data_IF_205462566402
#
_entry.id   IF_205462566402
#
_cell.length_a   1.000
_cell.length_b   1.000
_cell.length_c   1.000
_cell.angle_alpha   90.00
_cell.angle_beta   90.00
_cell.angle_gamma   90.00
#
_symmetry.space_group_name_H-M   'P 1'
#
loop_
_entity.id
_entity.type
_entity.pdbx_description
1 polymer ?
#
# COMPACT_ATOMS: atom_id res chain seq x y z
N UNK A 1 39.26 -17.80 -6.10
CA UNK A 1 38.43 -17.11 -7.19
C UNK A 1 37.39 -15.74 -7.49
N UNK A 2 36.46 -15.80 -5.87
CA UNK A 2 35.91 -14.68 -5.79
C UNK A 2 36.39 -13.68 -5.30
N UNK A 3 37.39 -13.64 -4.20
CA UNK A 3 38.17 -12.90 -3.80
C UNK A 3 38.77 -12.08 -4.95
N UNK A 4 39.50 -12.46 -5.65
CA UNK A 4 39.88 -11.71 -6.86
C UNK A 4 39.36 -11.10 -7.93
N UNK A 5 38.41 -11.77 -8.38
CA UNK A 5 37.38 -11.06 -8.55
C UNK A 5 36.47 -9.76 -8.20
N UNK A 6 36.40 -9.44 -6.67
CA UNK A 6 35.98 -8.83 -6.35
C UNK A 6 37.14 -7.86 -5.83
N UNK A 7 38.51 -7.94 -5.83
CA UNK A 7 39.78 -6.87 -5.63
C UNK A 7 40.34 -6.04 -6.94
N UNK A 8 39.77 -7.38 -8.50
CA UNK A 8 39.89 -6.61 -9.42
C UNK A 8 38.66 -5.45 -9.65
N UNK A 9 37.62 -5.94 -9.56
CA UNK A 9 36.52 -4.94 -9.58
C UNK A 9 36.29 -3.76 -8.87
N UNK A 10 36.95 -3.66 -7.66
CA UNK A 10 37.38 -2.54 -6.44
C UNK A 10 38.32 -1.61 -7.14
N UNK A 11 39.20 -2.00 -7.62
CA UNK A 11 40.37 -1.59 -8.36
C UNK A 11 40.14 -0.84 -9.81
N UNK A 12 39.00 -1.89 -10.59
CA UNK A 12 38.48 -1.30 -11.64
C UNK A 12 37.95 -0.04 -11.53
N UNK A 13 37.26 -0.27 -10.55
CA UNK A 13 36.01 0.94 -9.97
C UNK A 13 36.97 2.85 -9.57
N UNK A 14 38.21 2.34 -9.04
CA UNK A 14 39.31 3.43 -8.61
C UNK A 14 39.76 4.45 -10.02
N UNK A 15 39.83 3.54 -10.79
CA UNK A 15 40.68 4.61 -12.08
C UNK A 15 39.59 4.64 -12.84
N UNK A 16 38.46 4.90 -12.66
CA UNK A 16 36.91 5.11 -13.30
C UNK A 16 36.45 6.64 -12.98
N UNK A 17 36.40 7.93 -13.60
CA UNK A 17 36.30 9.03 -12.96
C UNK A 17 34.55 9.18 -12.72
N UNK A 18 34.70 9.05 -10.73
CA UNK A 18 33.73 9.13 -9.82
C UNK A 18 32.61 9.54 -9.83
N UNK A 19 31.83 10.02 -11.31
CA UNK A 19 30.79 11.17 -11.44
C UNK A 19 29.55 10.66 -11.87
N UNK A 20 29.07 9.37 -12.62
CA UNK A 20 28.20 9.40 -13.83
C UNK A 20 27.46 7.74 -13.79
N UNK A 21 28.17 6.15 -13.47
CA UNK A 21 27.93 5.38 -13.99
C UNK A 21 27.37 4.25 -12.82
N UNK A 22 27.67 4.24 -11.31
CA UNK A 22 27.48 3.88 -10.13
C UNK A 22 26.13 4.86 -9.60
N UNK A 23 25.09 4.48 -9.84
CA UNK A 23 23.85 5.23 -8.52
C UNK A 23 24.21 4.14 -7.50
N UNK A 24 24.84 4.46 -6.61
CA UNK A 24 24.92 4.10 -4.97
C UNK A 24 23.42 3.98 -4.22
N UNK A 25 23.12 5.19 -4.73
CA UNK A 25 21.87 5.96 -3.95
C UNK A 25 20.79 4.83 -4.17
N UNK A 26 20.36 4.30 -2.91
CA UNK A 26 18.71 3.67 -2.52
C UNK A 26 17.85 4.78 -2.83
N UNK A 27 17.31 4.88 -4.09
CA UNK A 27 16.18 5.98 -4.52
C UNK A 27 15.35 5.80 -3.58
N UNK A 28 14.70 4.54 -2.91
CA UNK A 28 13.86 4.16 -1.77
C UNK A 28 14.14 4.52 -0.84
N UNK A 29 15.49 4.20 -0.07
CA UNK A 29 15.46 4.53 1.15
C UNK A 29 15.87 6.20 1.42
N UNK A 30 15.98 6.86 0.63
CA UNK A 30 16.43 8.19 0.21
C UNK A 30 14.63 9.23 0.78
N UNK A 31 14.02 8.37 -0.24
CA UNK A 31 12.25 8.49 -0.32
C UNK A 31 12.11 8.26 1.19
N UNK A 32 12.28 7.34 1.67
CA UNK A 32 11.56 6.56 2.65
C UNK A 32 12.37 7.74 3.86
N UNK A 33 13.48 7.80 3.91
CA UNK A 33 13.92 8.82 4.94
C UNK A 33 13.66 9.93 4.82
N UNK A 34 13.18 10.88 3.86
CA UNK A 34 12.33 12.10 3.59
C UNK A 34 11.10 12.28 4.15
N UNK A 35 10.66 11.19 3.67
CA UNK A 35 8.93 10.92 4.33
C UNK A 35 9.09 10.25 5.67
N UNK A 36 9.82 10.04 6.45
CA UNK A 36 10.14 10.20 7.93
C UNK A 36 10.74 11.32 8.57
N UNK A 37 11.67 12.17 7.91
CA UNK A 37 11.95 13.44 8.35
C UNK A 37 10.51 14.30 8.58
N UNK A 38 9.75 14.62 7.21
CA UNK A 38 8.12 14.75 7.22
C UNK A 38 7.44 14.70 8.44
N UNK A 39 7.44 13.26 8.29
CA UNK A 39 6.84 12.51 9.34
C UNK A 39 6.82 13.38 11.22
N UNK A 40 8.58 12.85 11.53
CA UNK A 40 8.66 13.43 12.77
C UNK A 40 8.61 15.02 12.95
N UNK A 41 8.63 15.68 11.93
CA UNK A 41 8.18 17.07 11.83
C UNK A 41 6.73 17.48 12.09
N UNK A 42 6.05 16.30 11.46
CA UNK A 42 4.36 16.74 11.45
C UNK A 42 4.14 17.42 10.47
N UNK A 43 4.95 17.51 9.22
CA UNK A 43 3.95 18.00 8.49
C UNK A 43 3.43 18.21 7.47
N UNK A 44 1.99 18.40 7.99
CA UNK A 44 1.05 17.70 6.90
C UNK A 44 1.08 17.69 4.91
N UNK A 45 1.57 19.46 4.94
CA UNK A 45 1.53 19.15 3.44
C UNK A 45 2.96 18.49 2.92
N UNK A 46 3.97 18.31 3.37
CA UNK A 46 4.95 17.39 2.82
C UNK A 46 4.53 16.19 3.18
N UNK A 47 3.57 15.48 3.64
CA UNK A 47 3.17 14.53 3.90
C UNK A 47 2.09 13.76 2.86
N UNK A 48 1.24 15.01 2.21
CA UNK A 48 0.13 13.94 1.38
C UNK A 48 0.62 13.20 0.38
N UNK A 49 2.02 13.36 -0.53
CA UNK A 49 2.49 12.34 -1.53
C UNK A 49 2.48 10.69 -0.44
N UNK A 50 2.86 11.00 0.68
CA UNK A 50 3.17 9.78 1.72
C UNK A 50 2.00 8.64 1.54
N UNK A 51 1.12 9.81 2.05
CA UNK A 51 -0.23 9.36 2.59
C UNK A 51 -0.77 8.83 0.82
N UNK A 52 -1.11 9.23 -0.38
CA UNK A 52 -1.44 8.99 -1.38
C UNK A 52 -0.80 7.55 -1.89
N UNK A 53 0.56 7.71 -1.94
CA UNK A 53 1.30 6.74 -2.15
C UNK A 53 1.12 4.79 -1.52
N UNK A 54 0.93 5.19 0.15
CA UNK A 54 0.59 4.32 0.46
C UNK A 54 -1.01 3.70 0.53
N UNK A 55 -2.12 4.47 0.28
CA UNK A 55 -3.25 4.61 -0.02
C UNK A 55 -3.27 3.60 -1.67
N UNK A 56 -2.69 3.87 -2.47
CA UNK A 56 -2.70 3.14 -3.47
C UNK A 56 -1.80 1.57 -3.39
N UNK A 57 -0.89 1.35 -2.73
CA UNK A 57 -0.49 0.70 -2.39
C UNK A 57 -1.44 -0.68 -1.47
N UNK A 58 -2.56 -0.07 -0.37
CA UNK A 58 -3.17 -0.52 0.24
C UNK A 58 -4.24 -0.95 -0.94
N UNK A 59 -5.13 -0.28 -1.90
CA UNK A 59 -5.91 -0.73 -2.90
C UNK A 59 -5.46 -2.21 -3.95
N UNK A 60 -3.85 -1.53 -4.32
CA UNK A 60 -3.30 -2.95 -4.86
C UNK A 60 -2.55 -3.99 -4.09
N UNK A 61 -2.69 -3.98 -2.76
CA UNK A 61 -2.79 -5.73 -2.08
C UNK A 61 -2.75 -6.17 -2.51
N UNK A 62 -4.14 -6.47 -3.03
CA UNK A 62 -4.92 -8.49 -3.75
C UNK A 62 -4.38 -7.48 -5.08
N UNK A 63 -3.79 -7.12 -6.23
CA UNK A 63 -3.77 -6.77 -6.98
C UNK A 63 -4.59 -5.93 -7.84
N UNK A 64 -4.82 -5.14 -8.76
CA UNK A 64 -5.14 -3.55 -9.68
C UNK A 64 -6.86 -3.96 -9.52
N UNK A 65 -7.17 -2.87 -9.29
CA UNK A 65 -8.83 -3.07 -9.07
C UNK A 65 -9.16 -2.06 -10.31
N UNK A 66 -10.73 -1.70 -10.01
CA UNK A 66 -11.22 -0.68 -10.64
C UNK A 66 -11.03 0.84 -10.00
N UNK A 67 -10.94 1.95 -10.37
CA UNK A 67 -11.07 3.15 -9.45
C UNK A 67 -11.87 3.43 -7.90
N UNK A 68 -11.82 3.24 -6.80
CA UNK A 68 -12.35 3.52 -5.49
C UNK A 68 -13.08 2.05 -5.37
N UNK A 69 -12.49 0.81 -5.65
CA UNK A 69 -12.61 -0.33 -5.35
C UNK A 69 -11.43 -0.87 -5.23
N UNK A 70 -11.41 -2.23 -4.11
CA UNK A 70 -10.39 -2.88 -3.19
C UNK A 70 -10.53 -4.57 -3.95
N UNK A 71 -9.85 -5.51 -3.99
CA UNK A 71 -9.88 -6.94 -4.50
C UNK A 71 -10.00 -7.31 -3.14
N UNK A 72 -10.85 -7.97 -3.20
CA UNK A 72 -11.38 -8.98 -1.52
C UNK A 72 -10.56 -10.82 -2.02
N UNK A 73 -9.57 -10.94 -0.80
CA UNK A 73 -8.85 -12.56 -1.11
C UNK A 73 -9.80 -13.20 -0.39
N UNK A 74 -10.55 -14.15 -1.14
CA UNK A 74 -11.97 -15.25 -0.41
C UNK A 74 -10.81 -16.69 -0.67
N UNK A 75 -9.77 -16.65 0.28
CA UNK A 75 -8.57 -18.00 0.79
C UNK A 75 -8.16 -18.46 -0.21
N UNK A 76 -8.74 -18.47 -1.35
CA UNK A 76 -8.07 -18.97 -2.96
C UNK A 76 -8.08 -18.43 -4.17
N UNK A 77 -6.99 -18.41 -4.97
CA UNK A 77 -6.69 -18.22 -6.11
C UNK A 77 -7.68 -17.85 -6.98
N UNK A 78 -8.40 -16.26 -7.40
CA UNK A 78 -9.10 -16.34 -8.18
C UNK A 78 -8.50 -15.67 -9.74
N UNK A 79 -8.56 -17.11 -9.94
CA UNK A 79 -7.57 -16.62 -11.90
C UNK A 79 -8.88 -16.32 -12.81
N UNK A 80 -10.06 -16.91 -12.89
CA UNK A 80 -10.62 -16.53 -13.84
C UNK A 80 -11.78 -15.26 -13.69
N UNK A 81 -11.67 -14.66 -12.34
CA UNK A 81 -12.48 -13.87 -12.04
C UNK A 81 -11.63 -13.00 -11.02
N UNK A 82 -12.50 -11.88 -10.46
CA UNK A 82 -11.87 -11.20 -9.01
C UNK A 82 -13.16 -10.80 -8.39
N UNK A 83 -13.27 -10.71 -7.50
CA UNK A 83 -14.06 -10.24 -6.75
C UNK A 83 -13.76 -8.74 -6.01
N UNK A 84 -14.59 -7.25 -6.35
CA UNK A 84 -14.42 -6.32 -5.53
C UNK A 84 -15.14 -5.63 -4.74
N UNK A 85 -14.83 -4.87 -3.98
CA UNK A 85 -15.89 -3.92 -2.83
C UNK A 85 -15.33 -2.22 -3.19
N UNK A 86 -16.48 -1.90 -2.84
CA UNK A 86 -16.18 0.04 -3.22
C UNK A 86 -15.64 0.12 -1.44
N UNK A 87 -14.58 0.97 -1.55
CA UNK A 87 -14.15 1.65 -0.14
C UNK A 87 -13.56 3.09 -1.00
N UNK A 88 -13.63 4.13 0.34
CA UNK A 88 -13.03 5.31 0.07
C UNK A 88 -12.40 5.71 1.27
N UNK A 89 -11.10 5.64 1.59
CA UNK A 89 -10.16 5.79 2.54
C UNK A 89 -9.86 7.40 2.23
N UNK A 90 -9.81 7.92 3.52
CA UNK A 90 -9.26 9.27 4.02
C UNK A 90 -7.77 9.36 4.19
N UNK A 91 -7.19 10.18 4.84
CA UNK A 91 -5.96 9.83 5.95
C UNK A 91 -6.63 10.78 6.83
N UNK A 92 -6.17 10.31 7.95
CA UNK A 92 -6.27 10.70 9.30
C UNK A 92 -5.13 11.54 10.09
N UNK A 93 -4.92 12.82 9.87
CA UNK A 93 -3.39 13.59 10.29
C UNK A 93 -3.48 14.13 11.66
N UNK A 94 -4.62 13.89 12.94
CA UNK A 94 -4.72 14.10 14.30
C UNK A 94 -3.70 13.80 15.06
N UNK A 95 -3.38 12.43 14.53
CA UNK A 95 -2.21 12.17 15.41
C UNK A 95 -0.87 12.07 15.06
N UNK A 96 -0.48 13.02 14.02
CA UNK A 96 1.14 13.45 13.59
C UNK A 96 1.57 14.01 14.82
N UNK A 97 3.01 14.12 14.94
CA UNK A 97 3.64 14.38 16.13
C UNK A 97 4.07 15.73 15.83
N UNK A 98 3.35 17.06 16.95
CA UNK A 98 3.26 18.04 16.91
C UNK A 98 5.22 18.63 17.82
N UNK A 99 6.25 19.01 17.29
CA UNK A 99 7.16 19.38 17.57
C UNK A 99 7.00 21.20 17.61
N UNK A 100 7.15 21.70 18.72
CA UNK A 100 7.03 23.53 19.39
C UNK A 100 8.30 23.87 18.85
N UNK A 101 9.04 23.21 18.55
CA UNK A 101 10.62 23.98 17.97
C UNK A 101 11.49 23.15 17.17
N UNK A 102 12.23 23.86 16.67
CA UNK A 102 12.78 23.82 15.56
C UNK A 102 14.16 22.33 15.66
N UNK A 103 13.71 21.99 17.02
CA UNK A 103 14.90 20.73 17.45
C UNK A 103 14.33 19.39 18.18
N UNK A 104 14.47 18.32 17.23
CA UNK A 104 13.77 17.09 17.55
C UNK A 104 14.32 16.18 18.46
N UNK A 105 13.80 15.85 19.88
CA UNK A 105 14.58 15.87 20.91
C UNK A 105 14.18 14.10 20.62
N UNK A 106 13.06 13.68 19.76
CA UNK A 106 12.76 12.18 19.81
C UNK A 106 12.83 11.47 18.07
N UNK A 107 13.66 10.74 17.72
CA UNK A 107 13.32 10.45 16.10
C UNK A 107 12.85 9.11 15.83
N UNK A 108 11.49 8.99 15.46
CA UNK A 108 10.80 7.49 15.68
C UNK A 108 10.91 7.04 14.50
N UNK A 109 11.86 6.08 14.45
CA UNK A 109 12.83 5.53 12.78
C UNK A 109 11.41 5.06 11.98
N UNK A 110 10.64 4.51 12.28
CA UNK A 110 9.03 4.01 11.51
C UNK A 110 8.11 5.41 11.72
N UNK A 111 7.38 5.11 10.81
CA UNK A 111 5.95 5.93 9.91
C UNK A 111 4.95 5.00 10.68
N UNK A 112 4.10 6.14 11.69
CA UNK A 112 2.61 5.59 12.08
C UNK A 112 1.77 6.61 11.03
N UNK A 113 0.95 5.65 10.25
CA UNK A 113 -0.36 6.25 9.24
C UNK A 113 -1.59 6.02 9.74
N UNK A 114 -2.00 6.91 9.55
CA UNK A 114 -3.91 5.92 9.91
C UNK A 114 -4.94 6.32 9.06
N UNK A 115 -5.48 5.89 8.57
CA UNK A 115 -6.70 5.68 7.60
C UNK A 115 -8.22 5.59 8.00
N UNK A 116 -8.98 5.72 7.66
CA UNK A 116 -10.48 6.22 7.82
C UNK A 116 -11.48 5.99 6.50
N UNK A 117 -12.94 5.61 6.77
CA UNK A 117 -13.61 5.72 5.65
C UNK A 117 -14.49 6.88 5.72
N UNK A 118 -14.53 7.43 4.95
CA UNK A 118 -15.34 8.38 4.47
C UNK A 118 -16.90 8.80 5.60
N UNK A 119 -17.67 7.60 5.11
CA UNK A 119 -18.93 7.56 5.99
C UNK A 119 -18.98 6.30 7.31
N UNK A 120 -17.71 6.33 7.98
CA UNK A 120 -17.63 5.21 9.35
C UNK A 120 -16.29 6.11 10.31
N UNK A 121 -16.98 6.49 11.14
CA UNK A 121 -16.65 7.36 12.44
C UNK A 121 -15.31 5.69 12.80
N UNK A 122 -14.80 4.83 12.56
CA UNK A 122 -13.77 3.86 12.62
C UNK A 122 -12.44 4.14 11.96
N UNK A 123 -11.51 4.31 12.62
CA UNK A 123 -10.08 4.02 11.76
C UNK A 123 -9.43 2.95 12.18
N UNK A 124 -8.03 3.25 11.58
CA UNK A 124 -7.05 1.60 11.55
C UNK A 124 -5.46 2.48 11.69
N UNK A 125 -4.63 2.26 12.00
CA UNK A 125 -3.37 2.55 12.09
C UNK A 125 -2.66 1.66 11.44
N UNK A 126 -1.15 1.96 11.00
CA UNK A 126 -0.49 0.40 10.66
C UNK A 126 1.25 1.52 10.93
N UNK A 127 1.60 0.95 11.65
CA UNK A 127 3.43 1.11 11.61
C UNK A 127 4.23 0.43 10.29
N UNK A 128 4.65 1.85 9.82
CA UNK A 128 5.30 1.42 8.25
C UNK A 128 7.05 1.59 8.75
N UNK A 129 7.75 0.37 8.73
CA UNK A 129 9.67 0.81 8.50
C UNK A 129 9.88 0.43 7.23
N UNK A 130 11.19 0.39 6.84
CA UNK A 130 11.91 0.74 5.88
C UNK A 130 11.48 -0.44 5.23
N UNK A 131 11.38 -1.67 5.83
CA UNK A 131 11.17 -2.77 5.07
C UNK A 131 10.13 -3.16 4.46
N UNK A 132 8.56 -2.70 5.23
CA UNK A 132 7.21 -2.81 4.60
C UNK A 132 7.18 -1.88 3.82
N UNK A 133 7.70 -0.19 3.62
CA UNK A 133 7.87 0.60 3.01
C UNK A 133 8.60 0.46 1.56
N UNK A 134 9.13 0.01 1.11
CA UNK A 134 10.17 -1.13 0.74
C UNK A 134 9.46 -2.41 -0.70
N UNK A 135 8.68 -2.91 0.43
CA UNK A 135 7.36 -3.79 -0.16
C UNK A 135 6.28 -3.04 -1.09
N UNK A 136 5.75 -1.55 -0.21
CA UNK A 136 4.32 -0.93 -1.04
C UNK A 136 4.88 -0.77 -1.70
N UNK A 137 6.08 0.32 -1.84
CA UNK A 137 6.49 0.86 -3.42
C UNK A 137 6.75 -0.28 -4.32
N UNK A 138 7.18 -1.50 -4.24
CA UNK A 138 6.56 -2.23 -5.40
C UNK A 138 5.42 -2.90 -6.09
N UNK A 139 4.80 -3.34 -4.84
CA UNK A 139 3.18 -2.91 -4.82
C UNK A 139 2.61 -2.03 -5.49
N UNK A 140 2.95 -0.83 -5.26
CA UNK A 140 2.19 0.21 -6.31
C UNK A 140 2.83 0.14 -7.84
N UNK A 141 3.80 -0.20 -8.08
CA UNK A 141 4.35 -0.55 -9.48
C UNK A 141 4.47 -2.06 -10.18
N UNK A 142 2.85 -2.58 -9.87
CA UNK A 142 2.59 -3.36 -9.77
C UNK A 142 2.62 -4.90 -9.24
N UNK A 143 3.86 -5.58 -8.13
CA UNK A 143 4.26 -6.05 -7.56
C UNK A 143 3.27 -6.71 -6.70
N UNK A 144 2.90 -8.21 -7.04
CA UNK A 144 1.95 -9.16 -6.26
C UNK A 144 2.64 -9.38 -5.32
N UNK A 145 2.01 -9.58 -4.01
CA UNK A 145 2.45 -9.88 -2.78
C UNK A 145 2.51 -11.48 -2.70
N UNK A 146 3.41 -12.53 -2.32
CA UNK A 146 3.23 -13.88 -2.29
C UNK A 146 3.46 -14.09 -0.99
N UNK A 147 3.24 -15.23 -0.78
CA UNK A 147 3.44 -16.27 0.59
C UNK A 147 4.56 -15.65 1.73
N UNK A 148 5.29 -15.58 1.43
CA UNK A 148 6.96 -14.79 1.99
C UNK A 148 6.01 -14.11 2.81
N UNK A 149 5.96 -12.91 1.77
CA UNK A 149 5.79 -11.61 2.19
C UNK A 149 3.86 -11.24 3.00
N UNK A 150 3.51 -11.89 3.02
CA UNK A 150 2.50 -12.07 3.51
C UNK A 150 2.89 -12.59 5.30
N UNK A 151 3.86 -13.59 5.28
CA UNK A 151 4.22 -13.91 6.28
C UNK A 151 4.87 -13.05 7.70
N UNK A 152 5.96 -12.34 6.60
CA UNK A 152 6.91 -11.68 7.44
C UNK A 152 6.31 -10.10 7.64
N UNK A 153 5.28 -9.80 6.85
CA UNK A 153 4.47 -8.81 7.01
C UNK A 153 2.77 -8.83 7.53
N UNK A 154 3.29 -9.73 8.74
CA UNK A 154 1.56 -10.52 9.32
C UNK A 154 0.78 -9.06 10.01
N UNK A 155 1.57 -7.88 10.44
CA UNK A 155 0.72 -6.96 10.85
C UNK A 155 0.03 -5.62 9.99
N UNK A 156 0.76 -5.85 8.48
CA UNK A 156 -0.20 -5.11 7.26
C UNK A 156 -1.24 -6.33 7.16
N UNK A 157 -1.05 -7.79 6.89
CA UNK A 157 -2.18 -8.32 6.39
C UNK A 157 -3.33 -8.24 7.03
N UNK A 158 -3.05 -8.44 8.71
CA UNK A 158 -4.48 -7.53 9.63
C UNK A 158 -4.85 -6.14 9.65
N UNK A 159 -3.97 -5.45 9.30
CA UNK A 159 -4.22 -4.23 9.11
C UNK A 159 -5.53 -4.13 7.37
N UNK A 160 -4.91 -5.07 6.64
CA UNK A 160 -5.69 -4.83 5.42
C UNK A 160 -7.08 -5.43 5.55
N UNK A 161 -7.28 -6.75 6.54
CA UNK A 161 -8.53 -7.13 6.90
C UNK A 161 -9.45 -6.19 7.93
N UNK A 162 -8.53 -5.18 8.81
CA UNK A 162 -9.18 -4.02 9.15
C UNK A 162 -9.87 -3.44 8.39
N UNK A 163 -9.48 -2.72 7.13
CA UNK A 163 -9.06 -1.82 6.29
C UNK A 163 -10.78 -2.39 5.21
N UNK A 164 -10.30 -3.81 4.75
CA UNK A 164 -11.46 -4.43 4.19
C UNK A 164 -12.98 -4.57 5.12
N UNK A 165 -13.09 -3.99 6.43
CA UNK A 165 -14.22 -4.15 7.07
C UNK A 165 -15.23 -3.04 6.93
N UNK A 166 -14.03 -1.67 6.68
CA UNK A 166 -15.00 -0.58 6.10
C UNK A 166 -14.87 -0.51 4.92
N UNK A 167 -15.25 -1.06 4.14
CA UNK A 167 -15.59 -1.16 2.82
C UNK A 167 -17.46 -1.38 2.85
N UNK A 168 -18.12 -1.91 1.90
CA UNK A 168 -19.14 -2.14 1.52
C UNK A 168 -19.64 -3.95 1.12
N UNK A 169 -18.81 -4.43 1.40
CA UNK A 169 -19.23 -6.13 1.54
C UNK A 169 -20.38 -6.57 1.71
N UNK A 170 -20.79 -5.98 2.97
CA UNK A 170 -22.34 -6.31 3.00
C UNK A 170 -23.76 -5.37 2.18
N UNK A 171 -23.57 -4.63 1.51
CA UNK A 171 -24.31 -4.38 0.51
C UNK A 171 -23.96 -4.30 -0.64
N UNK A 172 -22.63 -4.34 -1.82
CA UNK A 172 -22.38 -4.51 -3.07
C UNK A 172 -21.35 -5.17 -3.13
N UNK A 173 -20.90 -5.98 -3.94
CA UNK A 173 -19.57 -6.94 -4.30
C UNK A 173 -19.93 -6.68 -6.04
N UNK A 174 -18.27 -6.16 -6.45
CA UNK A 174 -18.24 -6.18 -8.17
C UNK A 174 -17.54 -8.17 -8.31
N UNK A 175 -17.80 -8.10 -9.21
CA UNK A 175 -17.57 -9.40 -10.11
C UNK A 175 -17.02 -9.01 -11.46
N UNK A 176 -16.18 -9.06 -11.54
CA UNK A 176 -15.23 -9.04 -12.89
C UNK A 176 -14.24 -10.48 -13.22
N UNK A 177 -14.64 -10.79 -14.17
CA UNK A 177 -14.54 -12.27 -15.57
C UNK A 177 -13.07 -11.54 -16.21
N UNK A 178 -12.09 -12.49 -15.86
CA UNK A 178 -11.00 -12.23 -16.48
C UNK A 178 -10.78 -12.54 -17.87
N UNK A 179 -11.70 -13.22 -18.25
CA UNK A 179 -11.33 -14.14 -19.45
C UNK A 179 -11.63 -12.65 -20.48
N UNK A 180 -11.75 -13.54 -22.13
CA UNK A 180 -11.76 -12.79 -23.08
C UNK A 180 -12.64 -11.92 -23.02
N UNK A 181 -14.38 -11.89 -22.26
CA UNK A 181 -15.61 -11.18 -22.51
C UNK A 181 -15.99 -9.88 -21.56
N UNK A 182 -14.67 -10.03 -20.76
CA UNK A 182 -13.90 -8.78 -19.77
C UNK A 182 -15.72 -8.69 -18.79
N UNK A 183 -16.82 -9.62 -18.89
CA UNK A 183 -18.44 -9.21 -18.28
C UNK A 183 -18.08 -8.55 -16.51
N UNK A 184 -18.87 -7.55 -16.18
CA UNK A 184 -18.78 -7.24 -15.02
C UNK A 184 -20.37 -7.28 -15.16
N UNK A 185 -20.56 -7.56 -13.46
CA UNK A 185 -21.45 -8.27 -12.65
C UNK A 185 -21.42 -7.60 -11.29
N UNK A 186 -22.56 -6.88 -10.80
CA UNK A 186 -22.82 -6.29 -9.29
C UNK A 186 -23.79 -6.97 -8.93
N UNK A 187 -23.34 -7.96 -7.60
CA UNK A 187 -24.45 -8.22 -6.48
C UNK A 187 -24.47 -7.07 -5.32
N UNK A 188 -25.75 -7.28 -5.29
CA UNK A 188 -26.33 -5.91 -4.12
C UNK A 188 -27.71 -6.24 -3.48
N UNK A 189 -27.00 -6.35 -2.40
CA UNK A 189 -28.37 -6.97 -1.15
C UNK A 189 -29.15 -5.90 -0.88
N UNK A 190 -30.22 -6.05 -1.14
CA UNK A 190 -31.91 -5.52 -0.67
C UNK A 190 -32.21 -5.31 0.29
N UNK A 191 -31.66 -4.25 1.61
CA UNK A 191 -32.15 -4.36 2.99
C UNK A 191 -33.32 -4.15 3.32
N UNK A 192 -34.20 -3.46 2.27
CA UNK A 192 -36.20 -3.57 2.13
C UNK A 192 -36.77 -4.76 1.82
N UNK A 193 -36.17 -5.62 0.99
CA UNK A 193 -37.30 -6.20 0.43
C UNK A 193 -36.10 -7.79 1.12
N UNK A 194 -35.09 -7.88 1.74
CA UNK A 194 -34.11 -9.02 2.60
C UNK A 194 -33.99 -9.70 1.03
N UNK A 195 -33.29 -9.57 0.20
CA UNK A 195 -33.35 -10.05 -1.17
C UNK A 195 -32.20 -9.83 -1.88
N UNK A 196 -31.25 -10.61 -2.52
CA UNK A 196 -29.87 -10.56 -3.35
C UNK A 196 -30.35 -9.76 -4.77
N UNK A 197 -29.74 -8.82 -5.15
CA UNK A 197 -30.08 -9.04 -7.07
C UNK A 197 -28.66 -9.32 -7.48
N UNK A 198 -28.72 -9.85 -8.82
CA UNK A 198 -27.05 -9.91 -9.70
C UNK A 198 -27.66 -9.24 -11.29
N UNK A 199 -26.57 -8.45 -11.09
CA UNK A 199 -26.94 -7.95 -12.44
C UNK A 199 -25.78 -7.62 -13.20
N UNK A 200 -25.42 -8.31 -14.69
CA UNK A 200 -25.06 -7.74 -15.32
C UNK A 200 -24.69 -6.64 -15.70
N UNK A 201 -23.38 -5.60 -15.56
CA UNK A 201 -23.20 -4.23 -15.97
C UNK A 201 -22.99 -4.06 -17.34
N UNK A 202 -23.75 -3.67 -18.17
CA UNK A 202 -23.80 -2.90 -19.35
C UNK A 202 -22.28 -2.28 -19.69
#
# INVERSE_FOLDING_TARGET
>A
MKEILTKTFLRMYLFKPKSTWLKLNDDIYLDYMQNLYWWNKGDKTKLKPLFDRIKESIYKWNGKSAPETINLFIGRNQLHYKISQRLSLSPVLNNLPQIPKNELHKFIPYLILEYKDFSKNTSYSISIDFSLYKLLMRIRKGYRPNRKDKNDFINFVEFIDKILKLGNQNKELFIEDRLENKRQFKLVFDSEFEQYSFEEMS
#
